data_IF_835672837315
#
_entry.id   IF_835672837315
#
_cell.length_a   1.000
_cell.length_b   1.000
_cell.length_c   1.000
_cell.angle_alpha   90.00
_cell.angle_beta   90.00
_cell.angle_gamma   90.00
#
_symmetry.space_group_name_H-M   'P 1'
#
loop_
_entity.id
_entity.type
_entity.pdbx_description
1 polymer ?
#
# COMPACT_ATOMS: atom_id res chain seq x y z
N UNK A 1 -3.03 -27.82 -20.64
CA UNK A 1 -2.04 -27.26 -20.43
C UNK A 1 -1.23 -27.43 -19.09
N UNK A 2 -0.24 -27.33 -18.98
CA UNK A 2 0.62 -27.43 -17.34
C UNK A 2 0.52 -26.09 -16.50
N UNK A 3 0.48 -25.06 -17.33
CA UNK A 3 0.21 -23.73 -16.12
C UNK A 3 -1.29 -23.77 -15.48
N UNK A 4 -2.23 -24.26 -16.33
CA UNK A 4 -3.68 -24.28 -15.95
C UNK A 4 -3.96 -25.91 -14.76
N UNK A 5 -2.93 -26.51 -15.07
CA UNK A 5 -3.05 -27.46 -14.00
C UNK A 5 -2.14 -27.24 -12.60
N UNK A 6 -1.42 -26.30 -12.75
CA UNK A 6 -0.32 -25.88 -12.08
C UNK A 6 -1.47 -25.00 -11.02
N UNK A 7 -1.84 -24.15 -11.52
CA UNK A 7 -3.39 -23.15 -11.23
C UNK A 7 -3.85 -24.08 -10.42
N UNK A 8 -4.60 -25.05 -11.15
CA UNK A 8 -5.57 -25.77 -10.56
C UNK A 8 -5.56 -25.68 -8.81
N UNK A 9 -4.18 -26.57 -8.95
CA UNK A 9 -3.65 -27.77 -7.63
C UNK A 9 -3.19 -26.87 -7.04
N UNK A 10 -2.92 -25.35 -7.03
CA UNK A 10 -2.29 -24.24 -6.20
C UNK A 10 -3.13 -23.63 -5.49
N UNK A 11 -4.44 -24.08 -5.52
CA UNK A 11 -5.78 -23.45 -5.16
C UNK A 11 -5.56 -23.30 -3.33
N UNK A 12 -5.28 -24.88 -3.01
CA UNK A 12 -5.39 -25.02 -1.61
C UNK A 12 -3.70 -24.35 -0.89
N UNK A 13 -2.69 -24.31 -1.44
CA UNK A 13 -1.71 -23.72 -1.30
C UNK A 13 -2.00 -21.68 -1.05
N UNK A 14 -2.77 -21.50 -2.43
CA UNK A 14 -3.27 -20.01 -2.42
C UNK A 14 -4.11 -19.50 -1.20
N UNK A 15 -5.33 -20.33 -0.41
CA UNK A 15 -5.94 -20.53 0.53
C UNK A 15 -5.13 -20.49 1.62
N UNK A 16 -3.87 -21.44 2.11
CA UNK A 16 -3.46 -20.71 2.82
C UNK A 16 -2.54 -19.43 3.55
N UNK A 17 -1.64 -19.16 1.91
CA UNK A 17 -1.32 -17.65 2.13
C UNK A 17 -2.01 -16.83 2.32
N UNK A 18 -3.23 -16.74 1.75
CA UNK A 18 -4.18 -15.53 2.24
C UNK A 18 -4.61 -16.19 3.66
N UNK A 19 -4.82 -17.30 4.43
CA UNK A 19 -5.13 -17.00 5.64
C UNK A 19 -4.17 -16.26 6.22
N UNK A 20 -2.72 -16.60 6.30
CA UNK A 20 -1.64 -15.96 6.72
C UNK A 20 -1.64 -14.53 6.84
N UNK A 21 -1.85 -13.79 5.73
CA UNK A 21 -2.39 -12.52 5.53
C UNK A 21 -4.06 -11.98 6.20
N UNK A 22 -5.07 -12.97 6.43
CA UNK A 22 -5.88 -12.43 7.26
C UNK A 22 -5.62 -12.36 8.65
N UNK A 23 -4.50 -13.11 8.64
CA UNK A 23 -4.58 -13.19 10.56
C UNK A 23 -3.34 -12.29 10.80
N UNK A 24 -3.00 -11.29 9.42
CA UNK A 24 -1.82 -10.40 9.75
C UNK A 24 -2.81 -9.24 10.63
N UNK A 25 -2.07 -8.82 11.52
CA UNK A 25 -2.39 -7.25 12.39
C UNK A 25 -2.72 -6.20 11.33
N UNK A 26 -1.34 -6.47 9.96
CA UNK A 26 -1.38 -5.09 8.82
C UNK A 26 -0.86 -5.77 8.09
N UNK A 27 -1.41 -5.08 6.51
CA UNK A 27 -1.15 -5.76 5.57
C UNK A 27 -1.12 -4.42 4.35
N UNK A 28 0.14 -4.66 3.62
CA UNK A 28 0.61 -3.14 2.53
C UNK A 28 -0.72 -3.55 1.00
N UNK A 29 -1.63 -3.27 0.81
CA UNK A 29 -2.09 -3.26 -0.32
C UNK A 29 -1.58 -2.07 -1.57
N UNK A 30 -1.61 -2.65 -2.59
CA UNK A 30 -1.72 -1.37 -3.99
C UNK A 30 -1.93 -1.78 -5.92
N UNK A 31 -2.31 -1.39 -6.06
CA UNK A 31 -2.86 -1.75 -7.42
C UNK A 31 -1.96 -1.40 -8.82
N UNK A 32 -1.77 -2.00 -9.29
CA UNK A 32 -1.54 -1.51 -10.75
C UNK A 32 -1.87 -1.66 -11.98
N UNK A 33 -1.84 -0.59 -13.06
CA UNK A 33 -2.78 -0.86 -14.59
C UNK A 33 -1.82 -1.84 -15.04
N UNK A 34 -2.67 -2.71 -16.10
CA UNK A 34 -1.93 -4.00 -17.07
C UNK A 34 -3.03 -3.86 -18.00
N UNK A 35 -2.68 -4.35 -19.33
CA UNK A 35 -3.58 -4.54 -20.41
C UNK A 35 -4.06 -5.94 -20.74
N UNK A 36 -4.97 -6.43 -20.98
CA UNK A 36 -6.12 -7.63 -20.99
C UNK A 36 -6.57 -7.07 -22.55
N UNK A 37 -6.33 -8.49 -23.68
CA UNK A 37 -7.19 -7.79 -24.54
C UNK A 37 -6.64 -6.51 -25.23
N UNK A 38 -6.04 -5.77 -25.01
CA UNK A 38 -5.81 -4.07 -25.42
C UNK A 38 -6.74 -3.43 -24.41
N UNK A 39 -7.61 -4.12 -23.01
CA UNK A 39 -8.24 -3.16 -22.45
C UNK A 39 -7.40 -2.99 -21.08
N UNK A 40 -7.48 -2.26 -20.57
CA UNK A 40 -7.37 -1.75 -19.08
C UNK A 40 -7.87 -2.46 -18.35
N UNK A 41 -6.54 -3.54 -17.68
CA UNK A 41 -7.49 -3.97 -16.53
C UNK A 41 -6.27 -3.84 -15.05
N UNK A 42 -6.67 -4.27 -14.19
CA UNK A 42 -5.57 -4.37 -13.05
C UNK A 42 -5.27 -5.67 -12.56
N UNK A 43 -4.20 -5.23 -11.35
CA UNK A 43 -3.36 -6.55 -10.63
C UNK A 43 -3.73 -5.49 -9.30
N UNK A 44 -3.74 -6.27 -8.00
CA UNK A 44 -4.01 -5.86 -6.88
C UNK A 44 -2.94 -6.67 -5.94
N UNK A 45 -2.21 -6.55 -5.16
CA UNK A 45 -1.54 -7.02 -4.22
C UNK A 45 -1.81 -7.46 -2.56
N UNK A 46 -1.90 -7.91 -1.80
CA UNK A 46 -2.14 -7.53 -0.27
C UNK A 46 -0.45 -8.36 0.05
N UNK A 47 0.25 -7.67 0.77
CA UNK A 47 1.82 -8.03 1.21
C UNK A 47 2.06 -8.03 2.80
N UNK A 48 2.52 -8.92 3.42
CA UNK A 48 3.88 -8.51 4.33
C UNK A 48 5.21 -9.39 4.43
N UNK A 49 5.74 -9.23 5.37
CA UNK A 49 6.95 -9.67 5.03
C UNK A 49 7.31 -10.90 4.58
N UNK A 50 6.44 -11.96 4.95
CA UNK A 50 6.90 -13.48 4.73
C UNK A 50 5.67 -14.03 3.63
N UNK A 51 4.45 -13.02 3.18
CA UNK A 51 3.56 -13.66 2.58
C UNK A 51 3.22 -12.54 1.59
N UNK A 52 2.27 -12.79 0.57
CA UNK A 52 2.03 -12.11 -0.97
C UNK A 52 1.22 -13.08 -1.54
N UNK A 53 -0.40 -11.87 -1.56
CA UNK A 53 -1.55 -12.63 -2.22
C UNK A 53 -1.94 -11.22 -3.53
N UNK A 54 -1.37 -11.92 -4.76
CA UNK A 54 -2.02 -11.07 -6.16
C UNK A 54 -3.08 -11.42 -6.71
N UNK A 55 -4.43 -10.47 -6.73
CA UNK A 55 -5.48 -10.23 -7.29
C UNK A 55 -5.99 -9.90 -8.87
N UNK A 56 -6.08 -11.10 -9.58
CA UNK A 56 -6.83 -10.15 -10.49
C UNK A 56 -8.22 -9.11 -10.72
N UNK A 57 -7.97 -8.55 -11.15
CA UNK A 57 -9.02 -7.28 -11.57
C UNK A 57 -9.89 -6.57 -13.02
N UNK A 58 -10.74 -7.14 -13.02
CA UNK A 58 -11.20 -5.91 -14.58
C UNK A 58 -11.13 -4.40 -14.50
N UNK A 59 -11.57 -3.81 -13.22
CA UNK A 59 -11.34 -2.32 -12.87
C UNK A 59 -11.09 -2.02 -11.56
N UNK A 60 -10.68 -0.82 -11.99
CA UNK A 60 -10.33 -0.05 -10.42
C UNK A 60 -11.54 0.59 -9.80
N UNK A 61 -12.08 0.35 -8.82
CA UNK A 61 -12.99 1.05 -7.49
C UNK A 61 -13.94 0.04 -7.36
N UNK A 62 -14.74 0.87 -6.52
CA UNK A 62 -15.56 0.00 -5.28
C UNK A 62 -16.13 -1.44 -5.81
N UNK A 63 -16.59 -1.65 -6.96
CA UNK A 63 -17.42 -2.39 -7.52
C UNK A 63 -16.51 -4.02 -7.70
N UNK A 64 -15.52 -3.15 -8.22
CA UNK A 64 -13.88 -4.46 -8.73
C UNK A 64 -13.15 -5.06 -7.01
N UNK A 65 -13.16 -3.96 -5.84
CA UNK A 65 -12.29 -4.44 -4.75
C UNK A 65 -13.84 -5.16 -3.61
N UNK A 66 -14.91 -4.47 -3.99
CA UNK A 66 -16.09 -5.48 -3.40
C UNK A 66 -15.95 -6.83 -4.07
N UNK A 67 -15.58 -7.57 -4.71
CA UNK A 67 -15.61 -9.36 -5.21
C UNK A 67 -14.25 -9.59 -4.90
N UNK A 68 -13.49 -8.85 -4.65
CA UNK A 68 -12.16 -9.73 -3.79
C UNK A 68 -12.70 -10.31 -2.55
N UNK A 69 -12.11 -11.55 -2.29
CA UNK A 69 -12.76 -12.10 -1.19
C UNK A 69 -12.15 -11.93 0.08
N UNK A 70 -10.41 -11.80 -0.12
CA UNK A 70 -9.53 -11.21 0.97
C UNK A 70 -10.02 -9.63 1.97
N UNK A 71 -10.42 -8.99 0.72
CA UNK A 71 -10.87 -7.58 1.68
C UNK A 71 -12.18 -7.59 2.32
N UNK A 72 -13.01 -8.46 1.98
CA UNK A 72 -14.08 -8.91 2.99
C UNK A 72 -14.49 -9.31 3.92
N UNK A 73 -13.08 -9.89 4.23
CA UNK A 73 -12.58 -10.82 5.78
C UNK A 73 -12.00 -10.16 6.86
N UNK A 74 -10.94 -9.37 5.80
CA UNK A 74 -9.48 -8.46 6.12
C UNK A 74 -10.01 -7.62 7.65
N UNK A 75 -10.06 -8.15 8.81
CA UNK A 75 -10.14 -7.07 10.07
C UNK A 75 -8.96 -6.43 10.60
N UNK A 76 -7.68 -6.31 9.95
CA UNK A 76 -7.06 -5.29 9.81
C UNK A 76 -6.55 -3.95 9.68
N UNK A 77 -5.19 -3.57 9.58
CA UNK A 77 -4.51 -2.14 9.29
C UNK A 77 -4.52 -2.50 7.79
N UNK A 78 -5.09 -1.64 6.98
CA UNK A 78 -4.48 -1.35 5.65
C UNK A 78 -3.08 -0.47 5.37
N UNK A 79 -2.61 -0.70 4.66
CA UNK A 79 -1.57 0.08 4.61
C UNK A 79 -1.42 0.45 2.75
N UNK A 80 -2.03 1.61 2.62
CA UNK A 80 -2.08 2.25 0.91
C UNK A 80 -1.85 3.24 1.03
N UNK A 81 -1.59 3.57 -0.85
CA UNK A 81 -1.81 5.11 -1.43
C UNK A 81 -2.98 5.59 -1.31
N UNK A 82 -3.45 6.44 -0.58
CA UNK A 82 -4.94 7.21 -0.40
C UNK A 82 -5.86 6.88 -1.41
N UNK A 83 -6.01 5.40 -1.64
CA UNK A 83 -7.06 5.07 -2.36
C UNK A 83 -8.17 4.58 -1.69
N UNK A 84 -9.27 5.83 -1.84
CA UNK A 84 -10.42 6.19 -1.09
C UNK A 84 -11.18 5.02 -1.12
N UNK A 85 -11.39 4.40 -1.69
CA UNK A 85 -12.49 3.08 -2.31
C UNK A 85 -11.65 1.89 -1.01
N UNK A 86 -10.79 1.78 -0.93
CA UNK A 86 -10.61 1.31 0.48
C UNK A 86 -10.79 1.49 1.74
N UNK A 87 -10.63 2.66 2.22
CA UNK A 87 -11.39 2.77 3.27
C UNK A 87 -12.78 2.42 3.98
N UNK A 88 -13.39 1.21 2.82
CA UNK A 88 -14.45 0.63 2.95
C UNK A 88 -14.26 -1.19 3.42
N UNK A 89 -13.27 -1.02 3.23
CA UNK A 89 -12.58 -2.24 4.02
C UNK A 89 -11.57 -2.45 5.30
N UNK A 90 -11.07 -3.58 5.99
CA UNK A 90 -10.25 -3.52 7.45
C UNK A 90 -10.99 -2.77 8.42
N UNK A 91 -9.99 -2.97 9.65
CA UNK A 91 -10.85 -2.08 10.86
C UNK A 91 -9.89 -0.42 10.75
N UNK A 92 -9.02 -0.25 10.07
CA UNK A 92 -7.72 0.98 10.21
C UNK A 92 -7.12 1.00 8.97
N UNK A 93 -6.53 2.67 8.93
CA UNK A 93 -5.86 2.60 7.61
C UNK A 93 -4.44 3.47 7.89
N UNK A 94 -3.38 2.96 7.40
CA UNK A 94 -2.19 4.06 7.06
C UNK A 94 -2.34 4.04 5.52
N UNK A 95 -1.87 5.03 5.49
CA UNK A 95 -1.67 6.27 4.46
C UNK A 95 -0.08 5.88 4.12
N UNK A 96 0.85 5.95 3.24
CA UNK A 96 1.88 5.95 2.80
C UNK A 96 2.10 7.17 2.70
N UNK A 97 3.74 7.77 3.96
CA UNK A 97 3.68 8.94 4.19
C UNK A 97 4.85 9.40 2.86
N UNK A 98 5.42 8.70 2.10
CA UNK A 98 6.38 8.52 1.06
C UNK A 98 5.15 9.36 -0.17
N UNK A 99 4.59 9.06 -0.06
CA UNK A 99 3.73 9.98 -1.25
C UNK A 99 3.17 11.10 -0.83
N UNK A 100 3.06 11.32 0.70
CA UNK A 100 2.46 12.95 1.23
C UNK A 100 3.70 13.44 1.18
N UNK A 101 5.03 13.16 1.39
CA UNK A 101 6.19 13.70 0.97
C UNK A 101 6.21 13.99 -0.37
N UNK A 102 5.98 13.79 -1.16
CA UNK A 102 6.06 14.04 -2.75
C UNK A 102 4.96 15.18 -3.35
N UNK A 103 3.89 15.13 -2.36
CA UNK A 103 2.86 16.05 -2.91
C UNK A 103 2.86 17.51 -2.02
N UNK A 104 3.63 17.28 -0.43
CA UNK A 104 3.99 18.30 -0.09
C UNK A 104 5.54 19.03 -0.74
N UNK A 105 6.33 18.71 -1.27
CA UNK A 105 7.28 19.06 -1.85
C UNK A 105 6.58 19.71 -3.49
N UNK A 106 5.71 19.46 -4.24
CA UNK A 106 5.59 19.49 -4.87
C UNK A 106 4.28 21.02 -4.65
N UNK A 107 3.48 20.74 -3.73
CA UNK A 107 3.07 21.84 -3.32
C UNK A 107 3.87 23.31 -2.75
N UNK A 108 4.86 23.14 -2.50
CA UNK A 108 5.92 24.30 -2.26
C UNK A 108 6.20 24.38 -3.85
N UNK A 109 6.84 23.76 -4.76
CA UNK A 109 7.07 24.44 -5.97
C UNK A 109 6.05 25.28 -6.68
N UNK A 110 4.59 24.80 -6.50
CA UNK A 110 3.44 25.40 -7.25
C UNK A 110 3.30 26.33 -6.79
N UNK A 111 3.38 26.36 -5.34
CA UNK A 111 2.42 27.47 -4.49
C UNK A 111 3.77 28.83 -4.32
N UNK A 112 5.09 28.49 -3.62
CA UNK A 112 5.38 28.84 -3.26
C UNK A 112 5.51 29.56 -1.72
N UNK A 113 4.58 28.47 -0.99
CA UNK A 113 4.07 28.57 0.50
C UNK A 113 5.55 27.31 1.34
N UNK A 114 5.82 28.05 2.40
CA UNK A 114 6.80 27.53 3.35
C UNK A 114 6.29 26.25 3.88
N UNK A 115 5.15 26.37 4.18
CA UNK A 115 4.12 25.71 5.65
C UNK A 115 4.43 23.82 4.96
N UNK A 116 4.59 23.79 3.89
CA UNK A 116 4.48 22.56 3.19
C UNK A 116 6.06 21.82 3.28
N UNK A 117 6.97 23.06 3.32
CA UNK A 117 8.32 21.85 3.24
C UNK A 117 8.42 22.04 5.00
N UNK A 118 7.95 22.73 6.00
CA UNK A 118 7.94 22.84 7.22
C UNK A 118 7.11 21.24 7.79
N UNK A 119 6.12 21.04 7.09
CA UNK A 119 5.12 19.78 7.52
C UNK A 119 6.13 18.88 6.77
N UNK A 120 6.60 18.33 5.78
CA UNK A 120 7.58 17.50 5.01
C UNK A 120 8.67 17.27 6.50
N UNK A 121 9.19 18.71 7.08
CA UNK A 121 10.41 17.99 7.40
C UNK A 121 10.17 17.78 8.84
N UNK A 122 9.03 18.32 9.53
CA UNK A 122 7.97 17.62 10.72
C UNK A 122 7.56 15.83 10.17
N UNK A 123 7.28 15.61 9.24
CA UNK A 123 6.85 14.05 8.98
C UNK A 123 8.42 13.06 8.80
N UNK A 124 9.68 13.65 8.77
CA UNK A 124 10.90 13.29 8.56
C UNK A 124 11.46 12.77 9.85
N UNK A 125 11.18 14.24 10.48
CA UNK A 125 11.68 13.97 11.58
C UNK A 125 10.79 12.92 12.58
N UNK A 126 9.50 13.08 12.54
CA UNK A 126 9.04 12.08 13.52
C UNK A 126 9.12 10.61 13.22
N UNK A 127 9.54 10.25 11.33
CA UNK A 127 9.85 8.74 11.18
C UNK A 127 11.51 8.38 11.88
N UNK A 128 12.36 9.29 11.52
CA UNK A 128 13.61 9.24 12.41
C UNK A 128 13.42 8.93 13.85
N UNK A 129 12.50 9.70 14.53
CA UNK A 129 12.69 9.40 15.82
C UNK A 129 11.83 8.18 16.25
N UNK A 130 11.11 7.90 15.33
CA UNK A 130 10.53 6.57 15.50
C UNK A 130 12.00 5.18 15.19
N UNK A 131 12.21 5.28 14.31
CA UNK A 131 13.17 4.54 13.92
C UNK A 131 14.71 4.79 15.01
N UNK A 132 14.84 5.51 15.47
CA UNK A 132 15.84 5.56 16.42
C UNK A 132 15.19 4.87 18.21
N UNK A 133 13.95 4.95 18.25
CA UNK A 133 12.95 4.37 19.81
C UNK A 133 13.30 2.61 19.31
N UNK A 134 12.59 2.28 18.02
CA UNK A 134 12.40 0.71 17.72
C UNK A 134 13.92 0.33 17.25
N UNK A 135 15.16 1.03 17.41
CA UNK A 135 16.75 0.52 17.42
C UNK A 135 16.64 0.17 18.98
N UNK A 136 16.32 1.18 20.06
CA UNK A 136 16.34 0.59 21.46
C UNK A 136 15.09 -0.36 22.20
N UNK A 137 14.61 -0.84 20.81
CA UNK A 137 13.42 -2.02 21.32
C UNK A 137 12.31 -1.34 22.41
N UNK A 138 12.14 -0.05 21.70
CA UNK A 138 10.54 0.24 22.24
C UNK A 138 9.28 0.13 21.55
N UNK A 139 8.13 0.14 21.57
CA UNK A 139 7.52 -0.61 21.04
C UNK A 139 6.33 1.05 20.35
N UNK A 140 6.44 1.65 21.14
CA UNK A 140 5.62 3.13 20.97
C UNK A 140 6.23 4.15 21.22
N UNK A 141 5.53 5.26 20.68
CA UNK A 141 5.91 6.69 21.61
C UNK A 141 5.74 6.47 23.02
N UNK A 142 6.31 7.88 24.00
CA UNK A 142 6.24 8.22 25.15
C UNK A 142 4.65 9.27 24.83
N UNK A 143 3.63 9.35 25.43
CA UNK A 143 2.46 9.78 25.20
C UNK A 143 2.56 11.61 25.03
N UNK A 144 3.01 11.97 25.97
CA UNK A 144 3.79 13.02 25.65
C UNK A 144 4.22 13.93 24.58
N UNK A 145 5.17 13.37 24.09
CA UNK A 145 6.18 13.09 23.18
C UNK A 145 5.12 13.15 22.01
N UNK A 146 3.99 12.01 22.03
CA UNK A 146 3.00 11.72 20.67
C UNK A 146 1.93 13.25 20.86
N UNK A 147 1.69 13.70 21.77
CA UNK A 147 0.67 14.43 21.62
C UNK A 147 1.33 15.97 21.30
N UNK A 148 2.69 16.13 21.79
CA UNK A 148 3.89 17.67 20.90
C UNK A 148 3.85 17.28 19.70
N UNK A 149 4.26 16.16 19.22
CA UNK A 149 4.04 15.83 17.74
C UNK A 149 3.17 15.97 16.64
N UNK A 150 1.94 15.58 17.51
CA UNK A 150 0.47 15.68 16.72
C UNK A 150 -0.16 17.38 16.75
N UNK A 151 0.14 18.24 17.83
CA UNK A 151 0.02 19.22 18.68
C UNK A 151 1.33 20.51 17.32
N UNK A 152 2.46 20.30 16.76
CA UNK A 152 3.10 20.55 15.83
C UNK A 152 1.84 20.40 14.39
N UNK A 153 1.71 19.68 14.71
CA UNK A 153 1.27 19.13 12.95
C UNK A 153 0.08 20.00 12.72
N UNK A 154 -0.79 20.20 13.34
CA UNK A 154 -1.99 20.80 14.07
C UNK A 154 -1.40 22.42 13.92
N UNK A 155 -1.13 23.09 14.64
CA UNK A 155 -0.18 23.87 14.45
C UNK A 155 0.51 24.93 12.93
N UNK A 156 1.24 23.32 11.95
CA UNK A 156 1.38 23.58 10.59
C UNK A 156 0.06 23.84 10.24
N UNK A 157 -0.89 22.81 10.32
CA UNK A 157 -2.33 23.25 8.93
C UNK A 157 -2.82 24.39 9.27
N UNK A 158 -2.53 25.01 10.97
CA UNK A 158 -3.51 26.51 10.99
C UNK A 158 -2.23 27.42 10.46
N UNK A 159 -1.15 27.35 10.47
CA UNK A 159 -0.09 28.38 9.77
C UNK A 159 -0.29 28.14 8.15
N UNK A 160 -0.54 27.33 7.42
CA UNK A 160 -1.19 27.25 6.19
C UNK A 160 -2.11 27.60 5.92
N UNK A 161 -3.14 27.67 6.82
CA UNK A 161 -4.44 29.01 6.15
C UNK A 161 -3.92 30.42 6.43
N UNK A 162 -3.61 30.79 7.34
CA UNK A 162 -2.78 31.88 7.29
C UNK A 162 -1.91 32.55 6.15
N UNK A 163 -0.84 31.28 5.64
CA UNK A 163 0.41 32.08 5.01
C UNK A 163 -0.88 32.05 3.57
N UNK A 164 -1.57 31.09 3.33
CA UNK A 164 -2.54 31.43 2.28
C UNK A 164 -3.65 32.56 2.52
N UNK A 165 -3.71 33.27 3.24
CA UNK A 165 -4.28 34.37 3.21
C UNK A 165 -3.50 35.26 2.78
N UNK A 166 -2.37 35.51 3.55
CA UNK A 166 -1.33 36.78 3.44
C UNK A 166 -0.56 36.75 2.01
N UNK A 167 -0.16 35.49 1.17
CA UNK A 167 0.28 35.27 0.38
C UNK A 167 -0.66 34.38 -1.04
N UNK A 168 -1.59 34.88 -1.24
CA UNK A 168 -2.03 34.09 -2.45
C UNK A 168 -1.46 33.59 -3.03
N UNK A 169 -1.67 32.08 -3.71
CA UNK A 169 -0.77 31.65 -5.03
C UNK A 169 -1.86 32.43 -6.58
N UNK A 170 -0.13 32.97 -7.14
CA UNK A 170 -0.96 33.23 -8.23
C UNK A 170 -1.39 32.54 -9.45
N UNK A 171 -1.98 31.24 -9.00
CA UNK A 171 -2.19 30.52 -10.07
C UNK A 171 -3.61 29.34 -9.29
N UNK A 172 -4.76 29.50 -9.86
CA UNK A 172 -6.12 29.08 -9.52
C UNK A 172 -6.37 27.55 -9.45
N UNK A 173 -5.48 27.00 -9.95
CA UNK A 173 -5.48 25.55 -9.68
C UNK A 173 -3.88 24.73 -8.76
N UNK A 174 -3.17 25.99 -8.68
CA UNK A 174 -2.62 25.24 -7.36
C UNK A 174 -2.75 25.90 -6.11
N UNK A 175 -3.94 26.79 -5.85
CA UNK A 175 -4.87 27.13 -4.77
C UNK A 175 -5.98 26.05 -4.80
N UNK A 176 -6.28 25.49 -5.55
CA UNK A 176 -7.34 23.90 -5.70
C UNK A 176 -6.62 23.28 -5.17
N UNK A 177 -5.57 22.63 -5.76
CA UNK A 177 -4.55 21.60 -5.47
C UNK A 177 -3.95 21.37 -4.31
N UNK A 178 -3.49 22.38 -3.27
CA UNK A 178 -3.31 23.03 -2.21
C UNK A 178 -4.47 22.58 -1.27
N UNK A 179 -5.53 23.33 -1.17
CA UNK A 179 -7.27 23.55 -0.65
C UNK A 179 -7.16 21.78 -0.60
N UNK A 180 -7.11 20.94 -1.84
CA UNK A 180 -7.42 19.55 -1.39
C UNK A 180 -6.53 18.71 -0.46
N UNK A 181 -5.38 19.13 -0.50
CA UNK A 181 -4.03 18.38 0.46
C UNK A 181 -4.75 18.74 1.72
N UNK A 182 -4.88 20.50 1.80
CA UNK A 182 -4.96 20.75 3.48
C UNK A 182 -6.26 20.15 3.89
N UNK A 183 -7.04 19.42 2.85
CA UNK A 183 -8.44 19.12 3.59
C UNK A 183 -7.94 17.53 3.89
N UNK A 184 -7.27 16.77 2.65
CA UNK A 184 -7.12 15.57 3.19
C UNK A 184 -6.23 15.42 4.34
N UNK A 185 -4.50 16.20 4.49
CA UNK A 185 -4.09 16.56 5.39
C UNK A 185 -4.86 16.44 7.03
N UNK A 186 -5.76 17.00 6.83
CA UNK A 186 -6.92 17.53 7.82
C UNK A 186 -7.78 16.06 8.53
N UNK A 187 -8.29 15.90 7.37
CA UNK A 187 -9.18 14.82 6.90
C UNK A 187 -8.69 13.14 7.78
N UNK A 188 -7.31 12.92 7.35
CA UNK A 188 -6.61 11.78 7.59
C UNK A 188 -5.63 12.15 8.35
N UNK A 189 -5.60 12.91 9.07
CA UNK A 189 -4.18 12.59 10.50
C UNK A 189 -3.66 11.94 11.05
N UNK A 190 -4.93 10.95 11.33
CA UNK A 190 -4.83 9.55 12.01
C UNK A 190 -3.79 8.96 11.48
N UNK A 191 -4.60 8.50 9.99
CA UNK A 191 -3.95 7.38 9.11
C UNK A 191 -2.52 7.85 9.04
N UNK A 192 -1.95 9.77 8.39
CA UNK A 192 -0.62 9.79 8.17
C UNK A 192 -0.19 9.42 9.12
N UNK A 193 -0.40 9.47 10.64
CA UNK A 193 0.59 9.53 12.09
C UNK A 193 -0.10 8.34 12.49
N UNK A 194 -0.47 6.96 12.07
CA UNK A 194 -0.35 6.18 12.56
C UNK A 194 0.85 4.88 13.17
N UNK A 195 1.67 5.11 12.15
CA UNK A 195 3.01 4.54 12.64
C UNK A 195 3.60 5.48 13.41
N UNK A 196 3.54 6.36 14.36
CA UNK A 196 3.66 6.57 15.85
C UNK A 196 2.94 6.25 16.95
N UNK A 197 1.88 5.84 16.68
CA UNK A 197 0.74 5.10 17.64
C UNK A 197 1.31 3.73 17.78
N UNK A 198 1.33 3.26 16.36
CA UNK A 198 2.02 1.15 16.14
C UNK A 198 3.20 1.46 15.66
N UNK A 199 4.82 1.01 16.15
CA UNK A 199 5.47 0.84 15.48
C UNK A 199 5.49 -0.48 14.11
N UNK A 200 4.56 -1.08 14.56
CA UNK A 200 4.34 -2.53 13.85
C UNK A 200 4.65 -1.87 12.14
N UNK A 201 3.33 -0.33 12.57
CA UNK A 201 2.87 0.13 10.69
C UNK A 201 4.12 0.67 10.51
N UNK A 202 4.26 0.61 8.77
CA UNK A 202 5.44 1.07 8.32
C UNK A 202 5.08 2.79 8.14
N UNK A 203 6.11 3.41 7.83
CA UNK A 203 5.89 4.91 7.48
C UNK A 203 5.38 4.91 5.90
N UNK A 204 5.74 3.99 5.38
CA UNK A 204 5.60 3.97 3.54
C UNK A 204 4.86 2.29 3.44
N UNK A 205 4.61 2.22 1.90
CA UNK A 205 3.84 1.32 1.13
C UNK A 205 4.96 0.67 0.06
N UNK A 206 6.18 0.69 0.55
CA UNK A 206 7.45 0.72 -0.61
C UNK A 206 7.51 -0.86 -0.79
N UNK A 207 7.23 -1.81 0.04
CA UNK A 207 6.97 -3.15 0.15
C UNK A 207 5.66 -3.89 -1.26
N UNK A 208 4.46 -3.15 -1.38
CA UNK A 208 4.10 -3.64 -2.15
C UNK A 208 4.11 -3.27 -3.70
N UNK A 209 4.75 -1.70 -3.43
CA UNK A 209 4.91 -0.86 -4.89
C UNK A 209 6.54 -1.97 -5.53
N UNK A 210 6.97 -2.28 -4.86
CA UNK A 210 8.11 -3.26 -5.17
C UNK A 210 7.24 -4.68 -5.25
N UNK A 211 6.28 -4.88 -5.07
CA UNK A 211 6.00 -6.54 -5.73
C UNK A 211 5.02 -6.02 -6.75
N UNK A 212 4.57 -5.51 -7.19
CA UNK A 212 3.65 -5.24 -8.78
C UNK A 212 4.82 -4.44 -9.71
N UNK A 213 5.94 -4.24 -9.08
CA UNK A 213 7.24 -4.65 -10.18
C UNK A 213 7.09 -5.39 -11.22
N UNK A 214 7.06 -6.81 -10.50
CA UNK A 214 7.09 -7.76 -12.13
C UNK A 214 5.75 -7.72 -12.77
N UNK A 215 4.56 -6.98 -12.48
CA UNK A 215 3.39 -6.75 -13.18
C UNK A 215 3.35 -5.95 -14.33
N UNK A 216 4.57 -4.83 -13.23
CA UNK A 216 4.64 -3.77 -14.76
C UNK A 216 5.40 -3.93 -15.78
N UNK A 217 6.79 -4.86 -15.68
CA UNK A 217 7.77 -5.41 -15.96
C UNK A 217 7.42 -6.21 -17.58
N UNK A 218 6.62 -7.58 -16.90
CA UNK A 218 5.85 -8.43 -17.84
C UNK A 218 4.75 -7.53 -18.61
N UNK A 219 4.46 -6.16 -18.17
CA UNK A 219 3.61 -5.26 -19.35
C UNK A 219 4.39 -5.26 -20.50
N UNK A 220 5.73 -3.76 -19.74
CA UNK A 220 6.36 -3.62 -20.46
C UNK A 220 7.13 -5.25 -21.84
N UNK A 221 7.64 -6.00 -21.45
CA UNK A 221 8.20 -7.02 -22.26
C UNK A 221 7.47 -7.60 -23.30
N UNK A 222 6.20 -7.56 -22.51
CA UNK A 222 5.02 -9.18 -23.25
C UNK A 222 3.70 -8.08 -23.49
N UNK A 223 3.36 -6.83 -23.56
CA UNK A 223 2.48 -6.17 -23.67
C UNK A 223 1.07 -6.51 -23.08
N UNK A 224 1.49 -7.37 -21.97
CA UNK A 224 -0.19 -7.60 -21.44
C UNK A 224 -0.16 -9.20 -21.52
N UNK A 225 -1.73 -8.67 -21.03
CA UNK A 225 -2.54 -10.68 -20.80
C UNK A 225 -3.24 -10.83 -22.38
N UNK A 226 -3.64 -11.79 -22.85
CA UNK A 226 -4.40 -12.35 -23.48
C UNK A 226 -5.88 -12.39 -23.53
N UNK A 227 -5.89 -13.22 -22.06
CA UNK A 227 -7.13 -13.44 -21.48
C UNK A 227 -7.35 -13.30 -20.17
N UNK A 228 -8.07 -13.30 -19.74
CA UNK A 228 -8.65 -12.95 -18.15
C UNK A 228 -8.14 -14.07 -17.34
N UNK A 229 -8.17 -15.40 -17.61
CA UNK A 229 -7.89 -16.69 -17.41
C UNK A 229 -6.32 -16.74 -17.14
N UNK A 230 -5.48 -16.40 -18.29
CA UNK A 230 -4.15 -16.16 -18.06
C UNK A 230 -3.45 -14.72 -17.34
N UNK A 231 -4.28 -14.19 -17.00
CA UNK A 231 -3.62 -13.05 -15.75
C UNK A 231 -4.13 -13.84 -14.50
N UNK A 232 -5.26 -14.73 -14.20
CA UNK A 232 -5.43 -15.37 -13.12
C UNK A 232 -4.38 -15.84 -12.47
N UNK A 233 -4.28 -17.07 -13.47
CA UNK A 233 -2.85 -18.29 -13.63
C UNK A 233 -2.04 -17.36 -13.26
N UNK A 234 -1.61 -16.03 -14.01
CA UNK A 234 -0.28 -15.96 -13.35
C UNK A 234 -0.09 -14.59 -12.15
N UNK A 235 -1.50 -14.52 -11.72
CA UNK A 235 -1.36 -14.10 -10.00
C UNK A 235 -1.23 -14.95 -8.98
N UNK A 236 -1.75 -16.18 -9.59
CA UNK A 236 -1.62 -17.46 -8.49
C UNK A 236 -0.01 -17.99 -8.61
N UNK A 237 0.65 -18.08 -9.79
CA UNK A 237 1.71 -18.08 -9.96
C UNK A 237 2.84 -17.25 -8.78
N UNK A 238 2.63 -16.35 -9.53
CA UNK A 238 3.34 -15.13 -8.85
C UNK A 238 2.90 -14.82 -6.57
N UNK A 239 1.61 -15.10 -6.53
CA UNK A 239 1.70 -15.77 -5.44
C UNK A 239 2.65 -16.62 -4.85
N UNK A 240 2.26 -17.74 -5.27
CA UNK A 240 4.16 -19.17 -4.87
C UNK A 240 4.75 -18.61 -5.45
N UNK A 241 5.19 -18.75 -6.26
CA UNK A 241 6.88 -17.45 -6.42
C UNK A 241 7.24 -16.42 -5.53
N UNK A 242 6.71 -15.76 -5.73
CA UNK A 242 6.99 -14.56 -4.23
C UNK A 242 6.88 -14.93 -3.13
N UNK A 243 5.88 -15.47 -2.52
CA UNK A 243 6.09 -16.22 -1.13
C UNK A 243 6.99 -17.11 -0.73
N UNK A 244 7.28 -18.34 -1.64
CA UNK A 244 8.82 -19.29 -1.74
C UNK A 244 9.98 -18.51 -1.93
N UNK A 245 10.40 -17.43 -2.30
CA UNK A 245 11.54 -16.49 -2.54
C UNK A 245 11.19 -15.97 -1.26
N UNK A 246 10.55 -15.55 -0.39
CA UNK A 246 10.36 -14.18 0.95
C UNK A 246 11.23 -15.24 2.07
N UNK A 247 10.73 -16.69 1.99
CA UNK A 247 10.70 -17.74 2.76
C UNK A 247 11.89 -18.46 2.29
N UNK A 248 12.83 -18.17 1.35
CA UNK A 248 13.82 -19.43 1.21
C UNK A 248 13.78 -20.42 0.71
N UNK A 249 12.47 -21.14 -0.13
CA UNK A 249 12.04 -22.48 -0.81
C UNK A 249 12.26 -22.41 -1.90
N UNK A 250 13.00 -23.46 -2.12
CA UNK A 250 13.29 -23.77 -3.15
C UNK A 250 11.79 -23.98 -4.40
N UNK A 251 12.14 -23.51 -5.50
CA UNK A 251 10.87 -23.11 -5.85
C UNK A 251 10.07 -24.45 -7.01
N UNK A 252 11.77 -25.06 -7.61
CA UNK A 252 11.17 -26.78 -7.93
C UNK A 252 10.85 -27.71 -7.09
N UNK A 253 11.56 -27.89 -5.87
CA UNK A 253 10.37 -28.40 -4.95
C UNK A 253 9.55 -28.20 -4.84
N UNK A 254 8.78 -26.38 -4.44
CA UNK A 254 7.51 -26.27 -4.23
C UNK A 254 6.34 -26.92 -5.38
N UNK A 255 7.14 -26.37 -6.78
CA UNK A 255 6.20 -26.58 -8.04
C UNK A 255 6.06 -28.14 -7.69
N UNK A 256 6.82 -29.18 -7.73
CA UNK A 256 6.74 -30.56 -7.24
C UNK A 256 5.60 -30.91 -6.65
N UNK A 257 5.66 -30.56 -5.28
CA UNK A 257 4.87 -30.49 -4.36
C UNK A 257 3.61 -30.21 -4.46
N UNK A 258 3.11 -28.98 -4.93
CA UNK A 258 1.63 -28.37 -4.95
C UNK A 258 1.78 -29.66 -6.60
N UNK A 259 2.06 -30.12 -7.67
CA UNK A 259 1.57 -31.07 -8.78
C UNK A 259 1.51 -32.68 -7.68
N UNK A 260 2.09 -32.99 -7.11
CA UNK A 260 2.03 -34.05 -6.42
C UNK A 260 0.08 -34.13 -5.50
N UNK A 261 -0.69 -32.80 -5.37
CA UNK A 261 -1.35 -32.72 -4.53
C UNK A 261 -1.82 -32.06 -3.63
N UNK A 262 -0.01 -31.84 -2.86
CA UNK A 262 0.14 -31.61 -1.14
C UNK A 262 0.00 -30.05 -1.18
N UNK A 263 -0.68 -29.59 -0.50
CA UNK A 263 0.00 -28.37 0.19
C UNK A 263 1.28 -27.85 0.41
N UNK A 264 2.10 -26.60 0.34
CA UNK A 264 3.19 -26.38 0.11
C UNK A 264 3.43 -25.53 1.73
N UNK A 265 2.70 -25.36 1.78
CA UNK A 265 2.89 -24.62 3.83
C UNK A 265 1.97 -25.74 4.65
N UNK A 266 2.64 -25.54 5.94
CA UNK A 266 1.83 -25.81 6.88
C UNK A 266 0.11 -25.59 7.57
#
# INVERSE_FOLDING_TARGET
NWLEEMHRKSEQTKKKIEKHLLDAPQVSTDGTVVTENGHQSYIRNFSILDWVLYESMGSKGHKALSSIPFLQQYAGILVHDHETSLYSYGLDHAECNVHLLRYLVKNGEDTRHIWSSKLHSLLVEMNEYRKRLIGRGEKSLPDKTLQRLEARYDELLEYAKQERKDKPSGFRWATKEETSLLNRLKKYKRNHLLFLHDFNVPFDNNMSERDLRKCKNRQKMSGGFRTEAGKEIYCSLLTITETCKRQGKDLINAFKTILSGASLFA
#
